data_IF_951428567358
#
_entry.id   IF_951428567358
#
_cell.length_a   1.000
_cell.length_b   1.000
_cell.length_c   1.000
_cell.angle_alpha   90.00
_cell.angle_beta   90.00
_cell.angle_gamma   90.00
#
_symmetry.space_group_name_H-M   'P 1'
#
loop_
_entity.id
_entity.type
_entity.pdbx_description
1 polymer ?
#
# COMPACT_ATOMS: atom_id res chain seq x y z
N UNK A 1 -2.76 -11.48 -16.97
CA UNK A 1 -3.30 -10.16 -16.41
C UNK A 1 -1.64 -9.86 -16.16
N UNK A 2 -1.62 -8.53 -17.06
CA UNK A 2 -0.33 -7.32 -17.07
C UNK A 2 -0.19 -6.49 -15.66
N UNK A 3 0.68 -6.68 -15.15
CA UNK A 3 0.85 -6.10 -14.35
C UNK A 3 1.04 -4.84 -14.39
N UNK A 4 -0.14 -4.35 -14.38
CA UNK A 4 0.26 -2.05 -14.46
C UNK A 4 0.91 -1.61 -13.66
N UNK A 5 1.50 -2.20 -12.38
CA UNK A 5 2.21 -1.81 -11.61
C UNK A 5 3.78 -1.52 -11.80
N UNK A 6 4.17 -1.87 -13.22
CA UNK A 6 5.79 -1.79 -13.56
C UNK A 6 6.08 -0.07 -14.56
N UNK A 7 4.76 0.20 -14.65
CA UNK A 7 4.61 1.39 -15.63
C UNK A 7 4.77 2.34 -15.47
N UNK A 8 5.76 3.66 -15.21
CA UNK A 8 6.18 5.07 -14.55
C UNK A 8 4.86 5.79 -14.18
N UNK A 9 3.86 6.00 -14.54
CA UNK A 9 2.60 6.49 -14.75
C UNK A 9 2.43 5.92 -13.26
N UNK A 10 2.28 5.28 -12.94
CA UNK A 10 1.42 4.38 -11.93
C UNK A 10 3.09 4.60 -10.54
N UNK A 11 3.52 4.99 -10.49
CA UNK A 11 4.75 5.38 -10.01
C UNK A 11 3.87 6.84 -8.59
N UNK A 12 4.17 6.24 -7.45
CA UNK A 12 3.67 7.09 -6.10
C UNK A 12 5.02 7.46 -5.64
N UNK A 13 4.42 8.99 -5.97
CA UNK A 13 5.66 10.11 -5.11
C UNK A 13 5.72 9.98 -3.80
N UNK A 14 7.10 9.77 -3.63
CA UNK A 14 7.64 9.58 -1.88
C UNK A 14 7.52 10.98 -1.37
N UNK A 15 7.07 11.96 -2.03
CA UNK A 15 7.12 13.40 -1.34
C UNK A 15 6.01 14.06 -2.30
N UNK A 16 4.90 13.84 -1.58
CA UNK A 16 3.21 13.93 -2.32
C UNK A 16 2.65 15.32 -2.12
N UNK A 17 3.12 15.74 -0.66
CA UNK A 17 3.49 17.28 -0.09
C UNK A 17 4.08 18.05 -1.05
N UNK A 18 4.77 18.07 -1.40
CA UNK A 18 6.17 18.73 -2.07
C UNK A 18 5.45 19.63 -3.82
N UNK A 19 4.67 19.00 -3.98
CA UNK A 19 3.67 19.91 -5.23
C UNK A 19 2.78 20.88 -5.02
N UNK A 20 1.60 20.45 -3.81
CA UNK A 20 0.77 21.44 -3.14
C UNK A 20 0.93 22.49 -2.00
N UNK A 21 2.51 22.35 -1.47
CA UNK A 21 2.99 23.38 -0.46
C UNK A 21 4.01 23.39 -0.87
N UNK A 22 4.59 24.68 -1.26
CA UNK A 22 5.87 25.90 -1.72
C UNK A 22 5.83 26.17 -0.40
N UNK A 23 5.66 26.00 0.72
CA UNK A 23 5.36 26.91 1.47
C UNK A 23 5.88 26.49 3.28
N UNK A 24 5.62 25.15 3.07
CA UNK A 24 5.35 25.16 5.02
C UNK A 24 6.27 23.31 5.76
N UNK A 25 6.90 22.44 4.95
CA UNK A 25 7.50 21.40 5.79
C UNK A 25 9.09 21.64 5.45
N UNK A 26 9.36 23.27 6.16
CA UNK A 26 11.10 23.05 6.18
C UNK A 26 11.77 22.25 7.27
N UNK A 27 12.78 21.36 6.71
CA UNK A 27 13.61 20.65 7.44
C UNK A 27 14.57 21.30 6.56
N UNK A 28 15.53 22.53 7.36
CA UNK A 28 16.94 23.24 6.92
C UNK A 28 16.91 24.24 5.90
N UNK A 29 16.29 25.67 6.24
CA UNK A 29 16.37 26.65 5.28
C UNK A 29 17.70 27.44 5.43
N UNK A 30 18.40 27.00 4.10
CA UNK A 30 19.22 27.79 3.89
C UNK A 30 18.71 29.19 3.52
N UNK A 31 19.20 30.23 3.58
CA UNK A 31 18.46 31.63 3.37
C UNK A 31 18.37 32.09 2.35
N UNK A 32 18.91 31.37 0.69
CA UNK A 32 19.03 31.36 0.04
C UNK A 32 18.48 30.46 -1.15
N UNK A 33 17.76 29.56 -0.67
CA UNK A 33 17.17 28.62 -1.41
C UNK A 33 15.52 28.56 -1.61
N UNK A 34 15.09 28.95 -2.59
CA UNK A 34 13.84 29.20 -2.91
C UNK A 34 13.07 28.11 -3.54
N UNK A 35 14.08 27.08 -3.84
CA UNK A 35 13.20 25.60 -4.37
C UNK A 35 13.78 24.75 -3.48
N UNK A 36 13.52 23.74 -2.72
CA UNK A 36 13.74 22.28 -2.26
C UNK A 36 13.92 21.81 -3.75
N UNK A 37 14.68 21.19 -4.22
CA UNK A 37 15.43 20.27 -4.98
C UNK A 37 15.17 19.08 -4.71
N UNK A 38 14.33 18.05 -4.63
CA UNK A 38 14.23 16.20 -4.03
C UNK A 38 15.44 15.73 -5.03
N UNK A 39 16.98 15.69 -3.94
CA UNK A 39 17.89 15.20 -4.50
C UNK A 39 17.82 13.42 -4.44
N UNK A 40 18.94 12.44 -5.22
CA UNK A 40 18.87 11.32 -5.15
C UNK A 40 19.04 10.82 -3.57
N UNK A 41 20.05 11.69 -2.81
CA UNK A 41 20.33 11.99 -1.64
C UNK A 41 19.18 12.04 -0.50
N UNK A 42 18.32 12.74 -0.64
CA UNK A 42 17.04 12.73 0.17
C UNK A 42 16.05 11.90 -0.03
N UNK A 43 15.94 11.58 -1.26
CA UNK A 43 15.09 10.18 -1.79
C UNK A 43 15.61 9.29 -1.26
N UNK A 44 16.30 8.66 -1.14
CA UNK A 44 17.03 7.71 -0.40
C UNK A 44 17.31 7.15 1.16
N UNK A 45 17.76 8.50 1.68
CA UNK A 45 17.51 8.83 3.25
C UNK A 45 16.13 8.38 3.35
N UNK A 46 14.68 8.40 2.74
CA UNK A 46 13.60 7.96 2.86
C UNK A 46 12.76 6.56 2.62
N UNK A 47 14.29 5.49 1.48
CA UNK A 47 14.42 4.57 1.45
C UNK A 47 12.90 4.31 0.36
N UNK A 48 13.65 5.72 -0.64
CA UNK A 48 12.82 5.68 -1.86
C UNK A 48 13.54 4.93 -2.90
N UNK A 49 12.93 4.96 -4.29
CA UNK A 49 13.74 4.94 -5.40
C UNK A 49 13.93 6.08 -6.16
N UNK A 50 14.95 6.26 -6.51
CA UNK A 50 15.42 7.50 -7.73
C UNK A 50 15.83 6.92 -8.82
N UNK A 51 15.36 7.93 -9.86
CA UNK A 51 15.40 8.11 -11.61
C UNK A 51 15.80 9.58 -11.19
N UNK A 52 17.07 9.73 -12.16
CA UNK A 52 17.70 11.10 -12.88
C UNK A 52 16.63 11.55 -13.40
N UNK A 53 16.13 11.06 -14.77
CA UNK A 53 15.88 11.20 -15.90
C UNK A 53 14.36 10.43 -15.87
N UNK A 54 13.05 11.21 -15.09
CA UNK A 54 11.73 10.79 -14.91
C UNK A 54 11.38 10.83 -16.28
N UNK A 55 10.46 10.43 -16.70
CA UNK A 55 9.26 10.54 -17.98
C UNK A 55 8.72 11.99 -17.45
N UNK A 56 8.51 12.61 -18.54
CA UNK A 56 7.10 13.56 -18.19
C UNK A 56 6.09 13.13 -17.28
N UNK A 57 5.67 13.88 -16.62
CA UNK A 57 4.68 13.55 -15.40
C UNK A 57 4.54 12.32 -14.42
N UNK A 58 6.02 12.05 -14.52
CA UNK A 58 6.40 11.09 -13.66
C UNK A 58 7.59 11.45 -12.28
N UNK A 59 7.53 10.67 -10.77
CA UNK A 59 7.84 11.10 -10.23
C UNK A 59 9.63 10.12 -10.45
N UNK A 60 10.65 11.48 -10.18
CA UNK A 60 11.62 11.32 -10.03
C UNK A 60 12.39 10.51 -8.19
N UNK A 61 11.57 10.46 -7.97
CA UNK A 61 11.89 9.80 -6.26
C UNK A 61 10.52 9.05 -6.01
N UNK A 62 10.33 7.72 -5.36
CA UNK A 62 9.11 7.20 -6.12
C UNK A 62 9.49 5.94 -4.88
N UNK A 63 7.71 5.20 -4.30
CA UNK A 63 7.32 4.19 -3.60
C UNK A 63 8.39 3.32 -4.10
N UNK A 64 9.63 2.05 -3.12
CA UNK A 64 9.91 0.94 -3.92
C UNK A 64 9.14 -0.11 -3.78
N UNK A 65 8.38 -0.49 -5.42
CA UNK A 65 7.37 -1.65 -5.77
C UNK A 65 7.93 -2.76 -4.84
N UNK A 66 8.79 -3.31 -4.03
CA UNK A 66 9.50 -4.20 -3.38
C UNK A 66 9.00 -3.76 -1.98
N UNK A 67 8.72 -2.64 -1.34
CA UNK A 67 8.98 -2.62 0.35
C UNK A 67 7.71 -2.08 0.38
N UNK A 68 6.53 -1.05 -0.76
CA UNK A 68 5.79 -0.36 -0.21
C UNK A 68 4.13 -1.30 -0.72
N UNK A 69 3.11 -0.94 0.42
CA UNK A 69 2.20 -1.51 -0.06
C UNK A 69 2.43 -2.56 0.81
N UNK A 70 1.02 -3.45 0.34
CA UNK A 70 0.56 -5.06 1.10
C UNK A 70 0.70 -6.09 0.18
N UNK A 71 1.10 -7.61 0.89
CA UNK A 71 1.17 -9.01 0.45
C UNK A 71 -0.19 -9.36 0.64
N UNK A 72 -1.06 -10.17 0.02
CA UNK A 72 -1.49 -11.00 0.66
C UNK A 72 -1.52 -12.33 1.28
N UNK A 73 -1.91 -12.39 2.37
CA UNK A 73 -1.78 -13.74 3.33
C UNK A 73 -2.11 -14.71 3.20
N UNK A 74 -3.27 -15.10 2.61
CA UNK A 74 -3.96 -16.20 3.15
C UNK A 74 -5.19 -15.94 1.97
N UNK A 75 -6.17 -17.12 1.60
CA UNK A 75 -7.05 -17.41 0.65
C UNK A 75 -8.25 -16.36 0.84
N UNK A 76 -8.86 -15.96 -0.23
CA UNK A 76 -9.65 -14.81 0.26
C UNK A 76 -11.15 -15.72 1.36
N UNK A 77 -12.01 -15.24 2.42
CA UNK A 77 -12.51 -15.46 2.98
C UNK A 77 -13.79 -14.85 2.27
N UNK A 78 -14.77 -15.78 1.61
CA UNK A 78 -16.02 -15.65 0.68
C UNK A 78 -17.10 -16.05 1.80
N UNK A 79 -18.13 -14.95 2.04
CA UNK A 79 -18.62 -15.11 2.92
C UNK A 79 -20.41 -15.06 2.69
N UNK A 80 -20.24 -14.76 1.97
CA UNK A 80 -21.39 -14.98 0.90
C UNK A 80 -21.06 -15.05 -0.99
N UNK A 81 -22.10 -15.05 -1.61
CA UNK A 81 -21.78 -15.32 -2.73
C UNK A 81 -22.06 -13.46 -3.25
N UNK A 82 -21.71 -12.63 -2.55
CA UNK A 82 -21.97 -11.14 -2.68
C UNK A 82 -20.71 -10.39 -2.10
N UNK A 83 -20.17 -11.18 -0.84
CA UNK A 83 -19.37 -10.63 0.50
C UNK A 83 -18.19 -11.13 0.02
N UNK A 84 -17.03 -10.93 -0.18
CA UNK A 84 -15.67 -11.27 -0.03
C UNK A 84 -14.28 -10.69 0.78
N UNK A 85 -13.54 -11.48 1.87
CA UNK A 85 -13.10 -10.57 2.48
C UNK A 85 -11.62 -11.38 1.85
N UNK A 86 -10.50 -9.99 1.53
CA UNK A 86 -9.29 -10.40 1.53
C UNK A 86 -8.17 -9.80 2.66
N UNK A 87 -7.51 -10.69 3.59
CA UNK A 87 -6.51 -10.43 4.45
C UNK A 87 -5.28 -10.35 3.36
N UNK A 88 -4.77 -8.92 4.16
CA UNK A 88 -3.50 -8.44 3.41
C UNK A 88 -2.27 -7.90 4.61
N UNK A 89 -1.30 -8.39 4.19
CA UNK A 89 -0.41 -8.07 5.58
C UNK A 89 0.84 -7.34 4.93
N UNK A 90 1.42 -5.99 5.56
CA UNK A 90 2.35 -5.33 5.00
C UNK A 90 3.68 -5.79 4.45
N UNK A 91 4.09 -5.36 3.10
CA UNK A 91 4.92 -5.93 2.51
C UNK A 91 6.15 -5.75 3.46
N UNK A 92 6.38 -4.59 3.24
CA UNK A 92 7.88 -3.99 4.33
C UNK A 92 7.52 -4.87 5.59
N UNK A 93 7.82 -5.58 6.57
CA UNK A 93 8.04 -6.34 8.24
C UNK A 93 8.50 -5.05 8.59
N UNK A 94 7.81 -4.48 9.74
CA UNK A 94 8.59 -3.98 10.73
C UNK A 94 9.42 -5.04 11.74
N UNK A 95 10.83 -4.48 12.13
CA UNK A 95 11.42 -5.11 12.75
C UNK A 95 10.90 -5.46 13.90
N UNK A 96 10.68 -6.67 14.09
CA UNK A 96 9.68 -7.15 15.31
C UNK A 96 10.24 -6.52 16.65
N UNK A 97 9.72 -5.85 17.67
CA UNK A 97 10.57 -5.53 18.59
C UNK A 97 10.83 -6.71 19.32
N UNK A 98 12.41 -6.65 19.28
CA UNK A 98 13.17 -8.00 20.11
C UNK A 98 12.49 -7.62 21.22
N UNK A 99 11.52 -8.25 22.44
CA UNK A 99 10.69 -8.25 23.41
C UNK A 99 12.50 -8.72 24.06
N UNK A 100 12.60 -7.86 24.88
CA UNK A 100 13.92 -8.10 26.09
C UNK A 100 13.90 -9.01 26.94
N UNK A 101 14.84 -10.02 26.81
CA UNK A 101 14.50 -11.25 27.01
C UNK A 101 15.87 -11.21 28.44
N UNK A 102 15.08 -10.86 29.41
CA UNK A 102 15.40 -10.46 30.75
C UNK A 102 16.65 -11.67 31.14
N UNK A 103 17.59 -11.79 29.87
CA UNK A 103 19.19 -12.51 30.74
C UNK A 103 20.33 -11.92 30.14
N UNK A 104 21.73 -11.43 30.33
CA UNK A 104 22.68 -10.74 29.90
C UNK A 104 23.61 -11.26 30.24
N UNK A 105 24.32 -12.91 29.25
CA UNK A 105 25.39 -13.12 29.21
C UNK A 105 25.93 -14.15 28.13
N UNK A 106 26.89 -13.25 27.18
CA UNK A 106 27.99 -13.82 26.43
C UNK A 106 27.57 -14.71 25.54
N UNK A 107 26.59 -14.74 24.68
CA UNK A 107 26.36 -15.11 23.47
C UNK A 107 25.69 -14.71 22.40
N UNK A 108 25.73 -14.78 21.57
CA UNK A 108 25.32 -14.03 19.89
C UNK A 108 25.06 -12.32 20.13
N UNK A 109 26.52 -12.20 19.54
CA UNK A 109 26.93 -10.46 19.22
C UNK A 109 26.76 -10.75 17.58
N UNK A 110 27.07 -11.67 17.12
CA UNK A 110 27.03 -11.67 15.31
C UNK A 110 25.64 -12.17 14.53
N UNK A 111 24.51 -12.95 15.02
CA UNK A 111 23.65 -13.32 14.71
C UNK A 111 22.30 -12.12 15.06
N UNK A 112 22.00 -12.04 16.15
CA UNK A 112 21.13 -10.57 16.10
C UNK A 112 21.99 -8.93 14.95
N UNK A 113 23.33 -8.87 14.89
CA UNK A 113 23.45 -7.49 14.15
C UNK A 113 23.15 -7.57 13.26
N UNK A 114 23.16 -8.87 12.00
CA UNK A 114 22.63 -9.41 10.92
C UNK A 114 21.21 -9.42 10.79
N UNK A 115 20.35 -9.80 12.10
CA UNK A 115 19.08 -10.05 11.66
C UNK A 115 17.94 -8.29 11.92
N UNK A 116 19.23 -7.57 12.63
CA UNK A 116 19.06 -5.89 13.20
C UNK A 116 19.00 -4.91 12.14
N UNK A 117 19.81 -4.99 11.06
CA UNK A 117 20.68 -4.48 10.13
C UNK A 117 19.86 -6.03 8.76
N UNK A 118 19.09 -6.47 8.48
CA UNK A 118 18.10 -7.04 7.50
C UNK A 118 16.81 -6.67 7.65
N UNK A 119 16.55 -6.69 9.41
CA UNK A 119 14.90 -6.13 9.75
C UNK A 119 14.94 -4.73 9.41
N UNK A 120 16.10 -3.76 8.98
CA UNK A 120 16.19 -2.21 9.04
C UNK A 120 16.20 -2.34 7.44
N UNK A 121 16.76 -2.79 6.61
CA UNK A 121 16.38 -2.92 5.02
C UNK A 121 15.40 -3.19 4.53
N UNK A 122 14.64 -3.71 5.36
CA UNK A 122 13.27 -4.42 4.82
C UNK A 122 11.89 -3.70 5.21
N UNK A 123 12.23 -2.53 6.59
CA UNK A 123 11.14 -1.60 6.74
C UNK A 123 11.09 -0.39 5.71
N UNK A 124 9.99 -0.30 5.44
CA UNK A 124 9.80 1.19 4.48
C UNK A 124 8.70 1.74 5.53
N UNK A 125 8.88 3.37 5.69
CA UNK A 125 7.79 3.48 6.44
C UNK A 125 7.89 5.25 5.92
N UNK A 126 6.84 6.20 5.86
CA UNK A 126 6.91 7.32 5.06
C UNK A 126 6.43 8.30 6.05
N UNK A 127 5.52 7.85 7.28
CA UNK A 127 5.15 8.50 7.77
C UNK A 127 5.02 8.17 9.49
N UNK A 128 5.78 7.18 9.71
CA UNK A 128 5.41 6.00 11.00
C UNK A 128 3.87 5.48 10.91
N UNK A 129 3.82 4.56 11.76
CA UNK A 129 2.52 4.16 12.51
C UNK A 129 1.74 3.28 11.78
N UNK A 130 2.75 2.61 10.60
CA UNK A 130 1.87 1.92 9.62
C UNK A 130 0.91 0.64 10.20
N UNK A 131 0.07 0.45 9.79
CA UNK A 131 -0.95 -0.68 10.28
C UNK A 131 -0.20 -2.20 8.90
N UNK A 132 0.03 -2.99 10.44
CA UNK A 132 0.45 -4.14 9.75
C UNK A 132 -0.21 -5.41 8.81
N UNK A 133 -1.71 -5.35 9.26
CA UNK A 133 -2.93 -6.49 9.01
C UNK A 133 -3.80 -5.39 8.71
N UNK A 134 -4.54 -5.80 7.20
CA UNK A 134 -5.68 -5.23 7.00
C UNK A 134 -6.61 -6.09 6.56
N UNK A 135 -7.77 -5.84 6.58
CA UNK A 135 -8.95 -6.39 6.26
C UNK A 135 -9.74 -5.75 4.99
N UNK A 136 -9.41 -5.92 3.42
CA UNK A 136 -10.83 -5.64 2.39
C UNK A 136 -11.54 -6.22 2.48
N UNK A 137 -12.44 -5.70 2.52
CA UNK A 137 -14.06 -6.08 2.34
C UNK A 137 -14.76 -5.97 1.17
N UNK A 138 -14.89 -6.73 0.15
CA UNK A 138 -15.87 -6.29 -0.68
C UNK A 138 -16.94 -6.74 -1.01
N UNK A 139 -18.11 -6.18 -1.56
CA UNK A 139 -19.40 -6.59 -1.85
C UNK A 139 -19.69 -5.81 -3.00
N UNK A 140 -20.99 -6.63 -3.81
CA UNK A 140 -21.43 -7.12 -4.57
C UNK A 140 -22.79 -6.40 -4.41
N UNK A 141 -23.59 -5.20 -5.38
CA UNK A 141 -24.93 -4.56 -5.37
C UNK A 141 -25.88 -4.98 -6.43
N UNK A 142 -26.62 -5.53 -6.51
CA UNK A 142 -27.09 -5.65 -7.99
C UNK A 142 -25.98 -5.66 -9.37
N UNK A 143 -26.28 -5.18 -10.36
CA UNK A 143 -24.91 -5.45 -11.61
C UNK A 143 -24.04 -4.53 -11.53
N UNK A 144 -23.97 -3.73 -11.09
CA UNK A 144 -23.19 -2.21 -11.39
C UNK A 144 -22.72 -1.63 -10.20
N UNK A 145 -22.68 -2.29 -9.06
CA UNK A 145 -22.21 -1.43 -7.74
C UNK A 145 -21.42 -2.75 -7.06
N UNK A 146 -20.07 -2.24 -6.81
CA UNK A 146 -18.87 -2.60 -5.87
C UNK A 146 -18.52 -1.79 -4.54
N UNK A 147 -18.87 -2.21 -3.39
CA UNK A 147 -18.33 -1.31 -2.86
C UNK A 147 -16.97 -2.19 -1.89
N UNK A 148 -15.79 -1.36 -1.99
CA UNK A 148 -14.32 -1.78 -1.08
C UNK A 148 -14.48 -0.92 0.09
N UNK A 149 -14.12 -1.73 1.11
CA UNK A 149 -14.12 -1.32 2.54
C UNK A 149 -12.83 -1.90 3.29
N UNK A 150 -11.47 -0.75 3.24
CA UNK A 150 -10.48 -1.17 3.86
C UNK A 150 -10.21 -0.68 4.79
N UNK A 151 -10.15 -1.95 6.45
CA UNK A 151 -9.70 -1.54 7.84
C UNK A 151 -8.83 -2.47 8.41
N UNK A 152 -8.23 -1.54 9.28
CA UNK A 152 -7.18 -2.26 10.28
C UNK A 152 -7.71 -3.48 11.07
N UNK A 153 -6.82 -4.50 10.93
CA UNK A 153 -7.70 -6.32 11.60
C UNK A 153 -7.27 -5.71 12.81
N UNK A 154 -6.62 -5.56 13.34
CA UNK A 154 -6.54 -5.25 14.68
C UNK A 154 -6.97 -4.29 16.14
N UNK A 155 -7.30 -3.32 14.94
CA UNK A 155 -7.90 -2.09 15.83
C UNK A 155 -9.22 -1.49 15.14
N UNK A 156 -9.95 -0.95 16.29
CA UNK A 156 -11.18 -0.23 15.21
C UNK A 156 -11.08 0.97 15.17
N UNK A 157 -11.18 1.52 13.89
CA UNK A 157 -10.73 3.23 13.46
C UNK A 157 -12.04 3.49 13.31
N UNK A 158 -12.17 5.20 13.69
CA UNK A 158 -12.86 5.80 13.25
C UNK A 158 -13.83 5.66 11.69
N UNK A 159 -14.57 5.83 12.09
CA UNK A 159 -15.70 5.34 10.92
C UNK A 159 -16.74 6.96 11.12
N UNK A 160 -16.88 6.76 9.93
CA UNK A 160 -18.19 8.96 9.95
C UNK A 160 -19.42 8.14 9.97
N UNK A 161 -19.81 8.39 11.04
CA UNK A 161 -21.07 8.12 11.42
C UNK A 161 -22.83 8.47 10.58
N UNK A 162 -22.36 8.44 9.76
CA UNK A 162 -23.79 8.45 8.19
C UNK A 162 -24.23 7.40 8.14
N UNK A 163 -25.42 7.30 8.19
CA UNK A 163 -26.20 6.16 7.25
C UNK A 163 -25.70 5.82 6.34
N UNK A 164 -25.77 4.49 6.22
CA UNK A 164 -25.14 4.34 5.04
C UNK A 164 -26.57 3.41 4.38
N UNK A 165 -26.76 3.54 3.88
CA UNK A 165 -27.83 2.23 2.63
C UNK A 165 -27.03 1.44 1.79
N UNK A 166 -26.60 0.86 2.22
CA UNK A 166 -26.13 0.21 1.20
C UNK A 166 -26.57 -1.55 1.59
N UNK A 167 -26.80 -2.28 0.96
CA UNK A 167 -27.79 -3.72 0.63
C UNK A 167 -27.05 -4.26 -0.30
N UNK A 168 -26.02 -5.51 -0.16
CA UNK A 168 -25.23 -6.60 -0.89
C UNK A 168 -26.77 -7.41 -1.66
N UNK A 169 -26.70 -7.73 -2.64
CA UNK A 169 -27.40 -7.97 -3.51
C UNK A 169 -26.81 -9.10 -5.02
N UNK A 170 -27.08 -10.22 -4.50
CA UNK A 170 -26.82 -10.85 -5.59
C UNK A 170 -27.72 -10.81 -7.36
N UNK A 171 -27.14 -10.50 -8.11
CA UNK A 171 -27.59 -10.22 -9.47
C UNK A 171 -28.35 -11.58 -9.79
N UNK A 172 -29.75 -11.46 -10.50
CA UNK A 172 -30.62 -12.67 -10.64
C UNK A 172 -30.03 -13.42 -11.09
N UNK A 173 -28.77 -13.00 -12.20
CA UNK A 173 -28.08 -14.13 -13.24
C UNK A 173 -26.82 -13.66 -13.21
N UNK A 174 -25.32 -14.20 -12.85
CA UNK A 174 -24.08 -14.21 -13.05
C UNK A 174 -23.48 -13.73 -13.86
N UNK A 175 -24.36 -13.66 -15.28
CA UNK A 175 -23.86 -13.75 -16.49
C UNK A 175 -24.77 -11.83 -16.65
N UNK A 176 -25.51 -11.38 -15.99
CA UNK A 176 -26.10 -10.03 -15.82
C UNK A 176 -24.99 -9.44 -15.08
N UNK A 177 -23.92 -9.66 -14.78
CA UNK A 177 -22.90 -8.83 -14.04
C UNK A 177 -22.33 -7.94 -14.98
N UNK A 178 -22.36 -5.97 -15.08
CA UNK A 178 -21.38 -5.51 -15.65
C UNK A 178 -20.01 -5.53 -15.35
N UNK A 179 -19.90 -5.68 -14.25
CA UNK A 179 -18.41 -4.95 -13.72
C UNK A 179 -17.82 -6.21 -12.96
N UNK A 180 -17.21 -6.03 -12.66
CA UNK A 180 -16.22 -7.33 -11.91
C UNK A 180 -15.17 -6.95 -11.14
N UNK A 181 -14.94 -7.64 -9.70
CA UNK A 181 -13.60 -7.15 -9.09
C UNK A 181 -12.76 -7.90 -9.10
N UNK A 182 -11.15 -7.89 -9.41
CA UNK A 182 -10.18 -8.50 -9.02
C UNK A 182 -8.77 -8.37 -8.62
N UNK A 183 -8.50 -8.99 -7.94
CA UNK A 183 -7.50 -9.19 -7.04
C UNK A 183 -6.28 -8.96 -8.50
N UNK A 184 -4.97 -8.42 -8.27
CA UNK A 184 -3.84 -8.37 -9.17
C UNK A 184 -2.53 -8.36 -7.81
N UNK A 185 -1.28 -9.10 -8.69
CA UNK A 185 -0.57 -9.05 -7.29
C UNK A 185 1.09 -9.01 -8.83
N UNK A 186 2.06 -8.17 -8.12
CA UNK A 186 3.26 -7.70 -8.21
C UNK A 186 4.25 -8.79 -8.45
N UNK A 187 5.18 -8.79 -9.47
CA UNK A 187 6.28 -10.09 -9.02
C UNK A 187 6.71 -9.99 -7.59
N UNK A 188 6.99 -8.83 -7.30
CA UNK A 188 7.64 -8.45 -6.09
C UNK A 188 6.66 -8.58 -4.79
N UNK A 189 5.17 -9.26 -5.45
CA UNK A 189 3.75 -9.78 -4.03
C UNK A 189 3.41 -8.31 -3.75
N UNK A 190 3.31 -7.35 -3.61
CA UNK A 190 2.56 -6.57 -3.73
C UNK A 190 1.32 -6.52 -4.72
N UNK A 191 0.26 -6.25 -3.57
CA UNK A 191 -1.10 -6.17 -4.13
C UNK A 191 -2.01 -5.18 -4.57
N UNK A 192 -2.76 -5.04 -5.57
CA UNK A 192 -3.66 -4.61 -6.02
C UNK A 192 -4.92 -4.79 -6.40
N UNK A 193 -5.49 -3.91 -6.72
CA UNK A 193 -7.20 -4.01 -7.04
C UNK A 193 -7.55 -3.61 -8.49
N UNK A 194 -8.34 -4.12 -9.21
CA UNK A 194 -8.57 -3.15 -10.55
C UNK A 194 -10.28 -3.56 -10.52
N UNK A 195 -11.22 -3.31 -11.33
CA UNK A 195 -12.94 -3.19 -11.70
C UNK A 195 -12.46 -2.87 -13.17
N UNK A 196 -13.24 -3.98 -13.65
CA UNK A 196 -13.37 -4.67 -15.06
C UNK A 196 -14.88 -4.44 -15.44
N UNK A 197 -15.44 -4.10 -16.45
CA UNK A 197 -16.31 -4.00 -17.35
C UNK A 197 -16.06 -5.13 -17.99
N UNK A 198 -17.79 -5.96 -17.77
CA UNK A 198 -17.77 -7.40 -18.02
C UNK A 198 -17.99 -7.12 -20.26
N UNK A 199 -18.61 -6.46 -20.22
CA UNK A 199 -18.97 -6.38 -21.72
C UNK A 199 -17.61 -5.80 -22.80
N UNK A 200 -17.02 -4.71 -22.05
CA UNK A 200 -15.88 -3.93 -22.57
C UNK A 200 -14.58 -4.85 -22.60
N UNK A 201 -14.55 -5.72 -21.73
CA UNK A 201 -12.58 -6.01 -21.01
C UNK A 201 -12.43 -4.82 -20.20
N UNK A 202 -12.36 -3.72 -20.53
CA UNK A 202 -12.00 -2.23 -19.97
C UNK A 202 -12.13 -2.21 -18.14
N UNK A 203 -10.67 -1.51 -18.02
CA UNK A 203 -10.39 -1.04 -16.42
C UNK A 203 -11.26 -0.12 -16.55
N UNK A 204 -11.37 -0.27 -15.50
CA UNK A 204 -12.04 1.02 -14.55
C UNK A 204 -10.93 1.53 -14.09
#
# INVERSE_FOLDING_TARGET
>A
PEIITTDPKYRIDCYPDFDEYKSFCMIDRSPNQTVLTITNQLCTARGCTWVSNAATNTPSCYIPIEKGGYNLTESSSQISDVITIYKLSRLSIKATQIRSLKYPELVYKYSLTNQITNARINEFSMFGDDIHDLNVQVSLSGSDKIRMTIRDANAKRYEVPVPIIWQPLVPLTPSSLKIKFEITKTPYGQVGFRVQRTNTQSIL
#
